data_IF_276637904847
#
_entry.id   IF_276637904847
#
_cell.length_a   1.000
_cell.length_b   1.000
_cell.length_c   1.000
_cell.angle_alpha   90.00
_cell.angle_beta   90.00
_cell.angle_gamma   90.00
#
_symmetry.space_group_name_H-M   'P 1'
#
loop_
_entity.id
_entity.type
_entity.pdbx_description
1 polymer ?
#
# COMPACT_ATOMS: atom_id res chain seq x y z
N UNK A 1 10.21 14.35 -2.58
CA UNK A 1 11.57 13.26 -2.28
C UNK A 1 11.79 12.26 -3.32
N UNK A 2 12.45 12.34 -4.65
CA UNK A 2 12.72 11.59 -5.17
C UNK A 2 13.18 10.10 -5.00
N UNK A 3 12.38 8.62 -4.49
CA UNK A 3 13.01 7.54 -4.24
C UNK A 3 13.74 7.37 -5.36
N UNK A 4 15.49 7.64 -5.47
CA UNK A 4 15.73 6.66 -5.89
C UNK A 4 15.83 5.78 -5.74
N UNK A 5 15.17 5.01 -6.46
CA UNK A 5 15.21 3.28 -6.93
C UNK A 5 16.46 2.90 -7.21
N UNK A 6 17.65 3.17 -6.74
CA UNK A 6 18.78 2.50 -6.49
C UNK A 6 18.35 1.02 -7.10
N UNK A 7 18.62 0.41 -8.44
CA UNK A 7 18.61 -1.18 -8.30
C UNK A 7 19.32 -1.67 -7.35
N UNK A 8 18.66 -2.42 -6.70
CA UNK A 8 19.22 -3.23 -5.52
C UNK A 8 20.23 -4.46 -6.09
N UNK A 9 21.77 -4.08 -5.39
CA UNK A 9 22.57 -4.61 -5.85
C UNK A 9 22.88 -5.91 -5.87
N UNK A 10 23.40 -7.17 -6.21
CA UNK A 10 23.51 -8.18 -5.49
C UNK A 10 24.33 -8.66 -4.13
N UNK A 11 25.04 -8.01 -4.11
CA UNK A 11 25.42 -7.78 -2.62
C UNK A 11 24.78 -7.91 -1.68
N UNK A 12 23.62 -7.02 -2.08
CA UNK A 12 22.66 -6.93 -0.62
C UNK A 12 21.63 -7.67 -0.81
N UNK A 13 21.07 -8.33 -2.21
CA UNK A 13 20.52 -9.40 -1.58
C UNK A 13 21.57 -10.73 -0.81
N UNK A 14 22.39 -11.08 -1.35
CA UNK A 14 23.33 -11.76 -0.74
C UNK A 14 23.58 -11.52 1.24
N UNK A 15 23.35 -10.63 1.25
CA UNK A 15 22.95 -9.90 2.87
C UNK A 15 21.84 -10.49 3.45
N UNK A 16 21.34 -10.24 2.62
CA UNK A 16 19.84 -10.22 2.82
C UNK A 16 19.73 -11.79 3.20
N UNK A 17 20.03 -12.97 2.21
CA UNK A 17 20.28 -14.27 2.38
C UNK A 17 20.91 -14.95 3.44
N UNK A 18 21.91 -14.41 3.73
CA UNK A 18 22.79 -14.61 4.65
C UNK A 18 21.85 -14.42 5.97
N UNK A 19 21.36 -13.20 6.51
CA UNK A 19 20.57 -12.50 7.43
C UNK A 19 19.41 -13.71 7.60
N UNK A 20 18.80 -14.15 6.48
CA UNK A 20 17.55 -14.85 6.79
C UNK A 20 18.07 -16.41 6.96
N UNK A 21 19.03 -16.93 6.46
CA UNK A 21 19.75 -18.25 7.03
C UNK A 21 19.86 -18.25 8.49
N UNK A 22 20.74 -16.95 9.09
CA UNK A 22 20.88 -17.03 10.56
C UNK A 22 19.82 -16.71 11.29
N UNK A 23 18.73 -16.16 10.62
CA UNK A 23 17.47 -16.53 11.31
C UNK A 23 16.33 -17.25 11.98
N UNK A 24 16.45 -18.26 10.89
CA UNK A 24 16.09 -19.45 10.70
C UNK A 24 16.91 -20.70 11.45
N UNK A 25 18.26 -21.13 11.66
CA UNK A 25 19.38 -21.74 12.39
C UNK A 25 18.76 -21.15 13.81
N UNK A 26 18.96 -19.80 14.00
CA UNK A 26 18.61 -19.12 15.50
C UNK A 26 17.15 -19.95 16.15
N UNK A 27 16.24 -19.97 15.12
CA UNK A 27 14.95 -19.98 15.48
C UNK A 27 15.03 -21.88 15.82
N UNK A 28 15.43 -22.40 14.68
CA UNK A 28 15.21 -24.18 15.24
C UNK A 28 16.29 -24.30 16.23
N UNK A 29 17.68 -23.59 16.92
CA UNK A 29 18.20 -23.97 17.53
C UNK A 29 17.47 -23.58 18.79
N UNK A 30 16.24 -22.64 18.89
CA UNK A 30 15.56 -22.34 20.26
C UNK A 30 14.51 -23.35 20.33
N UNK A 31 13.60 -23.86 18.92
CA UNK A 31 12.59 -24.25 18.66
C UNK A 31 12.49 -25.65 18.79
N UNK A 32 13.10 -25.72 17.90
CA UNK A 32 13.40 -27.13 16.84
C UNK A 32 12.26 -27.64 15.93
N UNK A 33 11.88 -26.27 15.22
CA UNK A 33 10.73 -26.51 14.59
C UNK A 33 11.33 -26.76 12.91
N UNK A 34 12.01 -26.61 12.35
CA UNK A 34 12.37 -27.32 11.26
C UNK A 34 13.09 -28.26 11.18
N UNK A 35 12.97 -29.37 9.73
CA UNK A 35 13.67 -30.69 9.64
C UNK A 35 14.96 -29.86 8.45
N UNK A 36 15.76 -30.76 8.39
CA UNK A 36 16.85 -30.72 7.03
C UNK A 36 16.32 -30.07 6.19
N UNK A 37 15.29 -30.69 5.58
CA UNK A 37 14.93 -29.99 4.15
C UNK A 37 14.37 -28.91 4.28
N UNK A 38 13.90 -27.79 5.13
CA UNK A 38 13.01 -26.93 5.63
C UNK A 38 14.10 -25.93 5.67
N UNK A 39 15.18 -26.11 6.96
CA UNK A 39 16.40 -25.42 6.66
C UNK A 39 17.32 -25.22 5.77
N UNK A 40 17.32 -25.98 4.61
CA UNK A 40 17.79 -25.45 3.53
C UNK A 40 16.77 -24.85 2.57
N UNK A 41 15.77 -25.00 2.58
CA UNK A 41 14.59 -24.30 1.71
C UNK A 41 14.19 -23.45 2.18
N UNK A 42 13.84 -23.09 3.60
CA UNK A 42 12.95 -21.47 3.73
C UNK A 42 13.78 -20.56 3.53
N UNK A 43 14.58 -20.47 3.84
CA UNK A 43 15.77 -19.43 3.32
C UNK A 43 15.76 -18.64 2.08
N UNK A 44 15.60 -19.56 0.90
CA UNK A 44 15.40 -19.23 -0.25
C UNK A 44 14.40 -18.85 -0.70
N UNK A 45 13.04 -19.65 -0.18
CA UNK A 45 11.72 -19.19 -0.44
C UNK A 45 11.38 -18.09 0.59
N UNK A 46 11.96 -17.29 1.28
CA UNK A 46 11.91 -16.13 1.70
C UNK A 46 12.31 -15.27 1.19
N UNK A 47 13.53 -15.24 0.32
CA UNK A 47 14.56 -14.26 -0.78
C UNK A 47 13.50 -14.50 -1.91
N UNK A 48 13.26 -15.51 -2.23
CA UNK A 48 12.64 -15.66 -3.09
C UNK A 48 11.35 -14.47 -2.82
N UNK A 49 10.10 -14.53 -2.34
CA UNK A 49 9.17 -13.43 -1.49
C UNK A 49 9.55 -12.00 -1.62
N UNK A 50 10.44 -12.22 -0.89
CA UNK A 50 11.48 -10.82 -1.03
C UNK A 50 11.39 -9.76 -2.80
N UNK A 51 12.43 -10.70 -3.41
CA UNK A 51 12.27 -10.61 -4.56
C UNK A 51 11.07 -10.22 -5.40
N UNK A 52 10.11 -11.31 -5.50
CA UNK A 52 8.62 -10.73 -6.24
C UNK A 52 8.10 -9.45 -5.56
N UNK A 53 8.13 -9.32 -4.42
CA UNK A 53 7.32 -8.52 -3.60
C UNK A 53 7.68 -7.02 -3.84
N UNK A 54 9.26 -7.01 -3.67
CA UNK A 54 9.75 -5.39 -3.96
C UNK A 54 9.78 -4.82 -5.79
N UNK A 55 10.05 -5.95 -6.20
CA UNK A 55 10.31 -6.03 -8.13
C UNK A 55 8.64 -5.45 -8.53
N UNK A 56 7.64 -5.95 -7.98
CA UNK A 56 6.14 -5.08 -8.14
C UNK A 56 6.48 -3.11 -8.63
N UNK A 57 7.16 -2.65 -8.85
CA UNK A 57 7.42 -1.17 -8.19
C UNK A 57 7.36 -0.25 -9.46
N UNK A 58 7.78 -0.59 -10.68
CA UNK A 58 8.47 0.08 -11.65
C UNK A 58 7.26 0.26 -12.82
N UNK A 59 6.25 0.79 -12.44
CA UNK A 59 5.05 1.33 -13.70
C UNK A 59 5.11 2.88 -13.78
N UNK A 60 4.54 2.96 -15.37
CA UNK A 60 4.59 4.62 -15.08
C UNK A 60 2.96 5.02 -15.54
N UNK A 61 2.00 5.98 -14.24
CA UNK A 61 1.02 6.46 -13.92
C UNK A 61 0.46 6.98 -16.00
N UNK A 62 -0.17 6.47 -16.83
CA UNK A 62 -0.51 7.09 -17.84
C UNK A 62 -2.02 7.68 -17.80
N UNK A 63 -2.29 9.09 -18.46
CA UNK A 63 -3.45 9.89 -18.41
C UNK A 63 -3.53 9.85 -19.74
N UNK A 64 -5.34 10.20 -19.38
CA UNK A 64 -5.40 11.00 -20.74
C UNK A 64 -6.26 12.36 -20.35
N UNK A 65 -6.48 12.81 -21.20
CA UNK A 65 -7.28 14.56 -21.52
C UNK A 65 -8.66 13.87 -21.22
N UNK A 66 -9.68 14.28 -20.72
CA UNK A 66 -11.45 14.66 -20.48
C UNK A 66 -11.63 15.59 -20.95
N UNK A 67 -13.37 15.35 -21.68
CA UNK A 67 -14.35 16.73 -22.12
C UNK A 67 -14.43 17.19 -20.74
N UNK A 68 -15.49 15.78 -20.13
CA UNK A 68 -16.60 15.93 -19.32
C UNK A 68 -16.08 16.20 -17.97
N UNK A 69 -16.03 17.07 -17.12
CA UNK A 69 -15.38 17.62 -15.82
C UNK A 69 -16.05 16.82 -14.52
N UNK A 70 -17.68 16.68 -15.04
CA UNK A 70 -18.43 16.42 -13.55
C UNK A 70 -18.86 15.15 -13.43
N UNK A 71 -18.50 14.10 -13.97
CA UNK A 71 -18.03 12.57 -13.96
C UNK A 71 -17.46 12.33 -12.39
N UNK A 72 -17.66 11.84 -11.13
CA UNK A 72 -17.72 11.49 -10.26
C UNK A 72 -16.97 9.92 -10.77
N UNK A 73 -15.12 9.68 -10.84
CA UNK A 73 -14.55 8.15 -11.07
C UNK A 73 -14.36 7.53 -9.45
N UNK A 74 -14.76 6.01 -9.49
CA UNK A 74 -14.63 5.73 -8.50
C UNK A 74 -13.77 4.54 -8.99
N UNK A 75 -12.89 3.66 -7.52
CA UNK A 75 -12.12 2.33 -7.84
C UNK A 75 -12.97 2.03 -6.19
N UNK A 76 -13.14 0.84 -6.06
CA UNK A 76 -13.77 -0.05 -4.94
C UNK A 76 -13.04 -1.27 -4.70
N UNK A 77 -12.58 -1.56 -3.53
CA UNK A 77 -12.27 -2.89 -3.07
C UNK A 77 -10.37 -3.48 -3.82
N UNK A 78 -9.84 -2.43 -3.94
CA UNK A 78 -8.24 -2.93 -4.29
C UNK A 78 -7.90 -3.41 -3.72
N UNK A 79 -7.39 -4.84 -3.45
CA UNK A 79 -6.62 -5.71 -2.53
C UNK A 79 -5.35 -5.14 -2.91
N UNK A 80 -5.11 -5.18 -1.20
CA UNK A 80 -3.48 -4.52 -1.01
C UNK A 80 -2.76 -5.59 -0.01
N UNK A 81 -2.26 -5.71 0.10
CA UNK A 81 -0.72 -6.46 0.91
C UNK A 81 0.42 -5.95 1.82
N UNK A 82 0.52 -5.62 3.02
CA UNK A 82 1.87 -4.76 3.21
C UNK A 82 2.50 -5.10 4.81
N UNK A 83 3.11 -4.78 4.92
CA UNK A 83 3.74 -5.11 6.36
C UNK A 83 4.15 -3.91 6.71
N UNK A 84 3.74 -4.16 8.08
CA UNK A 84 3.61 -3.39 9.21
C UNK A 84 5.11 -2.69 9.52
N UNK A 85 5.72 -1.95 9.71
CA UNK A 85 6.94 -1.34 9.56
C UNK A 85 7.46 -1.28 11.21
N UNK A 86 6.66 -1.21 12.26
CA UNK A 86 6.48 -1.58 13.58
C UNK A 86 6.53 -2.72 14.02
N UNK A 87 6.33 -4.14 13.57
CA UNK A 87 6.27 -5.28 13.65
C UNK A 87 7.17 -6.40 12.89
N UNK A 88 6.71 -5.66 11.75
CA UNK A 88 7.20 -6.92 10.44
C UNK A 88 6.05 -7.98 10.18
N UNK A 89 4.79 -8.06 10.62
CA UNK A 89 3.79 -8.69 10.65
C UNK A 89 2.88 -7.84 9.25
N UNK A 90 2.08 -9.15 8.72
CA UNK A 90 1.26 -8.33 7.55
C UNK A 90 0.00 -7.78 8.45
N UNK A 91 -0.22 -6.54 7.20
CA UNK A 91 -1.36 -6.15 7.21
C UNK A 91 -1.88 -6.00 6.05
N UNK A 92 -3.41 -6.55 5.64
CA UNK A 92 -3.76 -6.01 4.52
C UNK A 92 -5.52 -5.76 4.45
N UNK A 93 -6.14 -5.48 3.33
CA UNK A 93 -7.28 -4.74 3.10
C UNK A 93 -7.35 -4.56 1.55
N UNK A 94 -8.19 -3.49 1.90
CA UNK A 94 -9.19 -2.67 0.59
C UNK A 94 -8.58 -1.43 0.50
N UNK A 95 -8.26 -0.85 -0.79
CA UNK A 95 -8.32 0.84 -0.85
C UNK A 95 -9.38 1.29 -1.97
N UNK A 96 -10.05 2.46 -1.12
CA UNK A 96 -11.22 2.69 -2.53
C UNK A 96 -10.28 4.25 -2.23
N UNK A 97 -10.92 4.42 -3.65
CA UNK A 97 -10.44 5.81 -4.99
C UNK A 97 -11.46 6.70 -5.25
N UNK A 98 -11.78 7.48 -4.86
CA UNK A 98 -12.59 8.41 -5.82
C UNK A 98 -12.13 9.73 -5.91
N UNK A 99 -12.38 10.11 -7.42
CA UNK A 99 -12.31 11.36 -7.57
C UNK A 99 -12.77 12.00 -8.92
N UNK A 100 -13.04 13.37 -8.90
CA UNK A 100 -13.26 14.36 -9.83
C UNK A 100 -12.36 14.87 -10.88
N UNK A 101 -12.63 14.89 -11.92
CA UNK A 101 -11.00 15.19 -12.47
C UNK A 101 -11.10 16.64 -13.15
N UNK A 102 -10.03 17.33 -13.39
CA UNK A 102 -9.91 18.28 -13.88
C UNK A 102 -9.86 18.86 -15.29
N UNK A 103 -8.65 18.20 -15.87
CA UNK A 103 -8.44 17.51 -17.31
C UNK A 103 -8.02 16.25 -17.88
N UNK A 104 -7.41 15.51 -16.88
CA UNK A 104 -6.79 14.23 -16.99
C UNK A 104 -7.92 12.96 -16.05
N UNK A 105 -8.07 11.67 -16.81
CA UNK A 105 -8.35 10.99 -16.27
C UNK A 105 -7.13 9.85 -16.34
N UNK A 106 -7.29 8.77 -15.32
CA UNK A 106 -6.33 8.05 -15.25
C UNK A 106 -6.49 6.82 -16.10
N UNK A 107 -5.53 5.90 -16.56
CA UNK A 107 -5.68 4.50 -17.21
C UNK A 107 -6.15 3.67 -15.96
N UNK A 108 -7.19 2.45 -16.43
CA UNK A 108 -8.14 2.04 -14.70
C UNK A 108 -7.52 1.48 -14.35
N UNK A 109 -6.33 0.45 -15.10
CA UNK A 109 -5.04 -0.62 -14.77
C UNK A 109 -4.26 0.36 -13.93
N UNK A 110 -3.97 1.59 -13.45
CA UNK A 110 -2.55 2.34 -12.99
C UNK A 110 -2.99 2.34 -11.82
N UNK A 111 -4.49 2.85 -11.14
CA UNK A 111 -4.80 2.99 -9.79
C UNK A 111 -4.37 1.22 -9.30
N UNK A 112 -5.05 -0.06 -9.20
CA UNK A 112 -4.00 -1.07 -8.60
C UNK A 112 -2.61 -1.49 -8.54
N UNK A 113 -2.06 -0.57 -9.85
CA UNK A 113 -0.21 -1.09 -9.68
C UNK A 113 -0.39 0.32 -8.77
N UNK A 114 -0.52 1.32 -8.96
CA UNK A 114 -0.33 2.56 -7.61
C UNK A 114 -0.56 1.84 -6.30
N UNK A 115 -2.00 0.70 -6.30
CA UNK A 115 -1.27 0.38 -4.73
C UNK A 115 -0.83 -0.19 -4.50
N UNK A 116 -0.38 -1.61 -5.36
CA UNK A 116 0.49 -2.33 -5.31
C UNK A 116 2.12 -1.93 -4.91
N UNK A 117 2.01 -0.75 -5.86
CA UNK A 117 3.33 -0.46 -5.62
C UNK A 117 3.85 0.48 -4.40
N UNK A 118 2.79 1.23 -3.69
CA UNK A 118 3.40 1.57 -2.02
C UNK A 118 3.04 0.62 -1.00
N UNK A 119 1.95 -0.48 -1.37
CA UNK A 119 2.18 -1.79 -0.43
C UNK A 119 3.53 -2.53 -0.37
N UNK A 120 4.00 -2.75 -1.60
CA UNK A 120 5.07 -3.54 -1.68
C UNK A 120 6.46 -2.67 -0.70
N UNK A 121 6.20 -2.46 0.45
CA UNK A 121 7.38 -1.94 1.07
C UNK A 121 6.73 -1.98 2.77
N UNK A 122 8.04 -1.92 3.83
CA UNK A 122 7.18 -2.32 5.20
C UNK A 122 6.63 -0.32 4.96
N UNK A 123 5.26 -0.42 5.66
CA UNK A 123 5.02 0.92 5.96
C UNK A 123 3.93 1.05 7.21
N UNK A 124 3.36 2.14 7.38
CA UNK A 124 2.41 2.00 8.14
C UNK A 124 0.77 2.51 7.13
N UNK A 125 -0.29 2.37 7.69
CA UNK A 125 -1.56 2.81 7.24
C UNK A 125 -1.50 3.85 6.86
N UNK A 126 -1.41 4.93 7.64
CA UNK A 126 -1.30 6.14 7.71
C UNK A 126 -0.56 6.64 5.97
N UNK A 127 0.73 6.16 6.15
CA UNK A 127 1.62 6.51 5.28
C UNK A 127 1.18 6.01 4.12
N UNK A 128 0.72 4.81 3.85
CA UNK A 128 0.03 4.06 3.00
C UNK A 128 -0.82 4.93 2.04
N UNK A 129 -1.64 5.56 3.06
CA UNK A 129 -2.72 5.96 2.64
C UNK A 129 -2.50 7.69 1.72
N UNK A 130 -1.64 8.00 2.72
CA UNK A 130 -1.02 9.68 1.99
C UNK A 130 -0.47 9.14 0.92
N UNK A 131 0.59 8.43 0.66
CA UNK A 131 1.76 8.45 -0.16
C UNK A 131 0.95 7.39 -1.72
N UNK A 132 -0.32 7.46 -1.23
CA UNK A 132 -1.43 7.09 -2.45
C UNK A 132 -2.17 8.32 -2.90
N UNK A 133 -2.34 8.93 -2.05
CA UNK A 133 -3.25 10.38 -2.29
C UNK A 133 -1.92 11.59 -2.74
N UNK A 134 -0.99 11.72 -2.49
CA UNK A 134 -0.37 12.34 -3.00
C UNK A 134 0.41 12.23 -4.42
N UNK A 135 0.40 11.05 -4.60
CA UNK A 135 0.46 10.37 -6.06
C UNK A 135 0.03 10.97 -6.46
N UNK A 136 -1.36 10.55 -6.85
CA UNK A 136 -2.56 10.78 -7.55
C UNK A 136 -2.57 12.32 -7.83
N UNK A 137 -2.81 12.61 -6.15
CA UNK A 137 -2.96 14.54 -6.78
C UNK A 137 -2.15 15.36 -7.98
N UNK A 138 -0.67 14.59 -7.70
CA UNK A 138 0.70 14.68 -8.43
C UNK A 138 -0.12 14.79 -10.05
N UNK A 139 -0.16 13.58 -10.73
CA UNK A 139 -0.28 13.07 -11.53
C UNK A 139 -1.63 13.16 -12.45
N UNK A 140 -3.20 13.62 -11.20
CA UNK A 140 -3.96 13.87 -12.23
C UNK A 140 -4.40 15.32 -11.97
N UNK A 141 -3.91 15.90 -10.79
CA UNK A 141 -4.33 17.35 -10.67
C UNK A 141 -5.87 17.70 -10.37
N UNK A 142 -6.58 16.09 -9.80
CA UNK A 142 -8.05 16.48 -9.78
C UNK A 142 -8.69 17.85 -8.70
N UNK A 143 -9.81 18.16 -9.37
CA UNK A 143 -10.56 18.86 -8.68
C UNK A 143 -10.82 18.47 -7.28
N UNK A 144 -11.26 17.15 -6.74
CA UNK A 144 -11.64 16.32 -5.83
C UNK A 144 -10.93 15.07 -5.64
N UNK A 145 -10.37 14.59 -4.57
CA UNK A 145 -9.44 13.39 -4.40
C UNK A 145 -9.86 12.60 -3.19
N UNK A 146 -10.43 11.41 -2.57
CA UNK A 146 -10.75 10.69 -1.76
C UNK A 146 -10.10 9.87 -1.97
N UNK A 147 -9.36 8.92 -1.05
CA UNK A 147 -8.61 7.53 -0.55
C UNK A 147 -8.57 7.00 0.42
N UNK A 148 -9.77 6.07 0.39
CA UNK A 148 -9.73 5.24 2.15
C UNK A 148 -8.76 4.05 2.03
N UNK A 149 -7.94 3.35 2.74
CA UNK A 149 -8.04 2.23 3.24
C UNK A 149 -8.82 1.41 4.40
N UNK A 150 -8.69 0.72 4.26
CA UNK A 150 -9.65 -0.35 5.21
C UNK A 150 -8.49 -1.66 5.50
N UNK A 151 -8.25 -2.10 6.41
CA UNK A 151 -7.09 -3.12 6.77
C UNK A 151 -7.37 -3.89 8.04
N UNK A 152 -6.89 -4.70 7.70
CA UNK A 152 -6.68 -5.74 9.39
C UNK A 152 -5.22 -5.63 9.42
N UNK A 153 -4.82 -5.90 10.57
CA UNK A 153 -3.08 -5.82 11.38
C UNK A 153 -3.41 -7.24 11.77
N UNK A 154 -2.25 -8.01 11.16
CA UNK A 154 -1.79 -9.37 12.24
C UNK A 154 -1.00 -9.02 13.43
N UNK A 155 -0.23 -7.51 13.38
CA UNK A 155 0.18 -7.55 14.90
C UNK A 155 -0.26 -6.83 16.20
N UNK A 156 -2.03 -6.89 15.57
CA UNK A 156 -2.38 -6.74 16.33
C UNK A 156 -3.95 -7.69 17.05
N UNK A 157 -3.64 -9.01 15.86
CA UNK A 157 -4.82 -9.62 15.95
C UNK A 157 -3.88 -11.20 16.78
N UNK A 158 -2.12 -11.21 16.68
CA UNK A 158 -1.62 -12.08 16.88
C UNK A 158 -0.96 -12.34 18.07
N UNK A 159 -0.57 -11.01 18.43
CA UNK A 159 -0.04 -10.88 19.42
C UNK A 159 -0.76 -9.60 20.20
N UNK A 160 -0.30 -9.10 21.65
CA UNK A 160 -0.76 -8.43 22.10
C UNK A 160 -2.15 -8.22 22.68
N UNK A 161 -3.04 -6.91 22.03
CA UNK A 161 -4.23 -7.06 22.45
C UNK A 161 -5.43 -8.50 21.95
N UNK A 162 -4.58 -8.62 21.12
CA UNK A 162 -5.37 -10.18 20.33
C UNK A 162 -6.62 -9.54 19.80
N UNK A 163 -7.04 -8.50 19.05
CA UNK A 163 -8.19 -8.07 18.54
C UNK A 163 -8.36 -8.98 17.32
N UNK A 164 -9.28 -9.76 17.22
CA UNK A 164 -9.50 -10.73 15.83
C UNK A 164 -10.62 -9.95 15.19
N UNK A 165 -10.22 -9.73 13.86
CA UNK A 165 -11.54 -9.33 12.61
C UNK A 165 -11.29 -7.76 12.83
N UNK A 166 -10.51 -7.12 13.77
CA UNK A 166 -10.77 -5.47 13.83
C UNK A 166 -10.66 -4.79 12.79
N UNK A 167 -11.28 -3.90 11.86
CA UNK A 167 -10.58 -3.39 10.64
C UNK A 167 -10.73 -1.64 10.77
N UNK A 168 -9.00 -1.06 11.08
CA UNK A 168 -8.56 0.28 10.86
C UNK A 168 -9.35 0.85 9.28
N UNK A 169 -9.47 1.95 9.94
CA UNK A 169 -9.82 2.75 8.95
C UNK A 169 -8.86 3.95 8.56
N UNK A 170 -8.59 4.41 7.56
CA UNK A 170 -7.95 5.82 7.35
C UNK A 170 -8.54 6.41 5.75
N UNK A 171 -7.93 7.45 5.89
CA UNK A 171 -8.77 8.69 4.74
C UNK A 171 -8.03 9.97 4.67
N UNK A 172 -7.70 9.94 3.42
CA UNK A 172 -7.16 10.90 2.63
C UNK A 172 -7.76 12.05 2.21
N UNK A 173 -7.96 13.30 2.17
CA UNK A 173 -8.95 14.00 1.47
C UNK A 173 -7.69 15.09 0.60
N UNK A 174 -7.98 15.40 -0.58
CA UNK A 174 -7.25 16.90 -1.33
C UNK A 174 -8.43 17.20 -1.93
N UNK A 175 -8.69 18.54 -2.28
CA UNK A 175 -9.58 19.65 -2.96
C UNK A 175 -8.86 20.72 -3.81
N UNK A 176 -9.47 21.04 -4.40
CA UNK A 176 -9.55 22.47 -4.54
C UNK A 176 -10.17 23.99 -4.18
N UNK A 177 -9.77 25.30 -3.72
CA UNK A 177 -10.86 26.18 -3.46
C UNK A 177 -12.10 25.83 -3.71
N UNK A 178 -12.20 25.81 -5.03
CA UNK A 178 -13.65 25.65 -5.42
C UNK A 178 -14.45 24.91 -5.17
N UNK A 179 -13.72 23.64 -4.49
CA UNK A 179 -14.86 22.82 -4.13
C UNK A 179 -14.68 22.90 -2.40
N UNK A 180 -14.53 23.87 -1.93
CA UNK A 180 -14.68 24.24 -0.41
C UNK A 180 -15.97 24.29 0.00
N UNK A 181 -16.43 25.14 -1.31
CA UNK A 181 -17.97 26.05 -0.51
C UNK A 181 -19.12 24.85 -0.50
N UNK A 182 -18.75 24.07 -1.90
CA UNK A 182 -19.41 22.58 -2.49
C UNK A 182 -19.75 21.51 -1.06
N UNK A 183 -18.59 21.36 -0.80
CA UNK A 183 -18.48 20.05 0.40
C UNK A 183 -18.80 20.79 1.77
N UNK A 184 -18.94 22.21 2.40
CA UNK A 184 -19.24 22.47 2.99
C UNK A 184 -20.65 22.47 3.32
N UNK A 185 -21.43 22.95 1.64
CA UNK A 185 -23.17 22.69 1.66
C UNK A 185 -23.06 21.24 1.98
N UNK A 186 -22.81 19.91 0.92
CA UNK A 186 -22.95 18.66 1.43
C UNK A 186 -22.87 18.53 2.49
N UNK A 187 -21.64 18.57 3.39
CA UNK A 187 -21.86 17.97 5.19
C UNK A 187 -22.63 18.78 5.98
N UNK A 188 -23.41 20.03 5.54
CA UNK A 188 -24.64 20.49 5.48
C UNK A 188 -25.87 19.38 5.22
N UNK A 189 -26.10 19.57 4.45
CA UNK A 189 -27.35 18.40 4.05
C UNK A 189 -27.25 17.17 4.70
N UNK A 190 -26.02 16.64 4.86
CA UNK A 190 -25.78 15.12 5.37
C UNK A 190 -26.32 14.88 6.95
N UNK A 191 -26.20 16.15 7.81
CA UNK A 191 -26.45 16.30 8.78
C UNK A 191 -27.85 16.66 9.30
N UNK A 192 -28.85 16.69 8.39
CA UNK A 192 -30.57 17.00 8.09
C UNK A 192 -30.78 15.56 8.40
#
# INVERSE_FOLDING_TARGET
>A
MDTKHNEIQESEWKQLELSIKNLIHAQNMIFGWYNEEELLRTPERILQFYREWINSNNFTFTTFPVEDRDQMITFNDITFFSMCSHHFLPFFGKVHIAYLPDRLVGGASKFPRLVKKYSSKPTTQEILTAEIADNLEKVLTPRFLFVRVEARHLCQEMRGIRSIGETMKTSSLRYDKTMQNMLVHLKEEARQ
#
